data_IF_660447234886
#
_entry.id   IF_660447234886
#
_cell.length_a   1.000
_cell.length_b   1.000
_cell.length_c   1.000
_cell.angle_alpha   90.00
_cell.angle_beta   90.00
_cell.angle_gamma   90.00
#
_symmetry.space_group_name_H-M   'P 1'
#
loop_
_entity.id
_entity.type
_entity.pdbx_description
1 polymer ?
#
# COMPACT_ATOMS: atom_id res chain seq x y z
N UNK A 1 -43.27 13.70 65.65
CA UNK A 1 -43.29 14.80 64.80
C UNK A 1 -43.66 13.76 63.62
N UNK A 2 -44.63 13.96 62.19
CA UNK A 2 -44.45 13.03 61.33
C UNK A 2 -44.16 13.71 59.70
N UNK A 3 -43.63 12.64 58.97
CA UNK A 3 -43.00 13.48 58.02
C UNK A 3 -43.48 12.02 56.65
N UNK A 4 -44.69 12.67 55.49
CA UNK A 4 -44.76 12.31 54.78
C UNK A 4 -44.68 12.18 53.10
N UNK A 5 -43.94 11.62 52.42
CA UNK A 5 -44.25 12.08 51.33
C UNK A 5 -43.85 10.69 50.33
N UNK A 6 -44.72 11.15 49.55
CA UNK A 6 -45.12 10.74 48.08
C UNK A 6 -44.71 9.48 47.97
N UNK A 7 -46.19 8.77 47.05
CA UNK A 7 -45.90 8.00 45.48
C UNK A 7 -45.36 8.72 44.63
N UNK A 8 -44.74 8.03 43.54
CA UNK A 8 -44.91 8.54 42.21
C UNK A 8 -44.49 7.09 41.36
N UNK A 9 -45.70 7.31 40.94
CA UNK A 9 -45.83 6.20 39.72
C UNK A 9 -45.44 6.49 38.33
N UNK A 10 -44.47 6.59 37.52
CA UNK A 10 -43.82 7.00 36.01
C UNK A 10 -44.89 6.17 34.83
N UNK A 11 -45.64 6.99 34.46
CA UNK A 11 -46.60 6.60 33.11
C UNK A 11 -45.69 6.68 32.02
N UNK A 12 -45.50 6.05 31.52
CA UNK A 12 -44.84 5.67 29.79
C UNK A 12 -45.41 6.32 28.99
N UNK A 13 -45.43 7.82 28.84
CA UNK A 13 -46.22 8.21 27.67
C UNK A 13 -45.72 7.99 26.28
N UNK A 14 -46.23 7.16 25.68
CA UNK A 14 -45.90 6.67 24.66
C UNK A 14 -46.37 7.75 23.39
N UNK A 15 -45.11 8.61 22.37
CA UNK A 15 -46.06 9.15 21.99
C UNK A 15 -45.72 9.02 20.24
N UNK A 16 -46.29 9.00 19.55
CA UNK A 16 -46.56 8.46 17.78
C UNK A 16 -45.58 9.49 17.28
N UNK A 17 -44.75 8.29 16.60
CA UNK A 17 -43.69 9.17 15.84
C UNK A 17 -44.18 9.60 14.34
N UNK A 18 -44.87 11.01 14.24
CA UNK A 18 -45.09 11.36 13.00
C UNK A 18 -44.02 11.56 12.04
N UNK A 19 -43.37 11.06 11.33
CA UNK A 19 -41.83 11.52 10.73
C UNK A 19 -42.93 12.13 9.68
N UNK A 20 -42.30 13.32 9.66
CA UNK A 20 -42.65 14.90 8.63
C UNK A 20 -41.68 14.45 7.27
N UNK A 21 -42.43 14.41 6.34
CA UNK A 21 -42.01 14.26 4.93
C UNK A 21 -39.83 15.38 4.54
N UNK A 22 -40.34 15.92 5.14
CA UNK A 22 -39.18 17.25 5.65
C UNK A 22 -37.65 16.52 6.01
N UNK A 23 -37.71 15.50 6.56
CA UNK A 23 -36.63 14.95 7.84
C UNK A 23 -35.93 13.70 6.47
N UNK A 24 -36.96 13.30 6.04
CA UNK A 24 -36.20 12.31 4.51
C UNK A 24 -35.28 13.16 3.66
N UNK A 25 -36.38 14.21 3.16
CA UNK A 25 -35.31 15.19 2.19
C UNK A 25 -33.80 15.69 2.89
N UNK A 26 -33.93 16.26 3.96
CA UNK A 26 -32.86 16.76 4.88
C UNK A 26 -31.63 15.46 4.97
N UNK A 27 -31.90 14.14 5.33
CA UNK A 27 -31.08 13.27 5.22
C UNK A 27 -30.20 12.59 3.92
N UNK A 28 -31.32 12.87 2.84
CA UNK A 28 -31.02 12.39 1.50
C UNK A 28 -29.39 13.53 1.21
N UNK A 29 -29.89 14.94 1.61
CA UNK A 29 -28.95 16.07 1.12
C UNK A 29 -27.95 15.95 2.06
N UNK A 30 -27.89 15.60 3.21
CA UNK A 30 -26.62 15.38 3.76
C UNK A 30 -25.37 14.19 3.15
N UNK A 31 -25.86 12.65 3.16
CA UNK A 31 -25.40 12.01 2.57
C UNK A 31 -25.11 11.88 0.91
N UNK A 32 -25.88 12.31 0.22
CA UNK A 32 -25.25 13.30 -1.01
C UNK A 32 -23.82 14.35 -0.75
N UNK A 33 -23.92 14.58 0.34
CA UNK A 33 -22.93 15.98 0.16
C UNK A 33 -21.61 14.66 0.96
N UNK A 34 -21.76 13.90 2.02
CA UNK A 34 -20.65 13.11 2.36
C UNK A 34 -19.86 11.91 1.09
N UNK A 35 -21.10 11.13 0.28
CA UNK A 35 -20.81 10.72 -1.21
C UNK A 35 -19.78 11.54 -1.63
N UNK A 36 -19.95 12.67 -1.65
CA UNK A 36 -18.95 13.31 -2.83
C UNK A 36 -17.74 13.67 -2.19
N UNK A 37 -17.24 13.68 -1.08
CA UNK A 37 -15.87 14.38 -0.86
C UNK A 37 -15.23 13.27 -0.63
N UNK A 38 -15.70 11.70 -0.59
CA UNK A 38 -14.72 10.36 -0.62
C UNK A 38 -14.31 10.12 -1.98
N UNK A 39 -15.47 10.43 -3.35
CA UNK A 39 -14.64 9.76 -4.72
C UNK A 39 -13.85 11.06 -4.97
N UNK A 40 -13.63 12.53 -4.57
CA UNK A 40 -12.43 13.29 -4.98
C UNK A 40 -10.44 13.34 -4.50
N UNK A 41 -10.84 12.06 -3.48
CA UNK A 41 -9.36 11.50 -2.64
C UNK A 41 -8.68 10.53 -3.95
N UNK A 42 -9.55 9.93 -4.91
CA UNK A 42 -8.77 8.35 -5.54
C UNK A 42 -7.82 9.04 -6.85
N UNK A 43 -7.74 10.12 -6.92
CA UNK A 43 -6.98 10.36 -8.57
C UNK A 43 -5.78 10.52 -8.31
N UNK A 44 -4.99 10.37 -6.85
CA UNK A 44 -3.87 11.11 -6.75
C UNK A 44 -3.06 10.22 -6.67
N UNK A 45 -3.05 8.95 -7.04
CA UNK A 45 -2.03 8.08 -6.50
C UNK A 45 -2.40 6.62 -8.08
N UNK A 46 -1.97 6.76 -9.30
CA UNK A 46 -1.71 6.07 -10.55
C UNK A 46 -0.47 5.34 -10.08
N UNK A 47 -0.52 3.61 -9.77
CA UNK A 47 0.48 3.23 -9.69
C UNK A 47 0.00 2.49 -11.37
N UNK A 48 1.21 1.88 -11.74
CA UNK A 48 1.35 1.53 -13.11
C UNK A 48 1.26 -0.11 -13.27
N UNK A 49 1.47 -0.88 -13.85
CA UNK A 49 1.16 -2.37 -13.62
C UNK A 49 2.60 -2.55 -13.45
N UNK A 50 3.07 -3.64 -11.97
CA UNK A 50 4.34 -3.81 -12.05
C UNK A 50 5.26 -4.66 -13.32
N UNK A 51 6.20 -4.54 -13.74
CA UNK A 51 6.79 -5.15 -15.28
C UNK A 51 8.05 -5.35 -14.51
N UNK A 52 8.43 -6.72 -15.08
CA UNK A 52 9.79 -7.32 -15.08
C UNK A 52 10.96 -6.86 -15.41
N UNK A 53 11.87 -6.58 -15.20
CA UNK A 53 12.91 -6.09 -15.68
C UNK A 53 14.51 -6.74 -15.21
N UNK A 54 15.07 -7.57 -16.04
CA UNK A 54 16.24 -8.30 -15.85
C UNK A 54 17.62 -7.28 -15.85
N UNK A 55 18.57 -7.82 -15.38
CA UNK A 55 19.73 -7.13 -14.92
C UNK A 55 21.21 -7.62 -13.73
N UNK A 56 22.30 -7.22 -13.98
CA UNK A 56 22.75 -7.46 -12.77
C UNK A 56 22.91 -6.32 -11.55
N UNK A 57 23.16 -7.38 -10.51
CA UNK A 57 23.47 -6.34 -9.36
C UNK A 57 24.40 -5.70 -8.95
N UNK A 58 25.18 -4.56 -9.19
CA UNK A 58 26.27 -4.18 -8.98
C UNK A 58 27.21 -3.82 -7.59
N UNK A 59 26.05 -4.05 -5.94
CA UNK A 59 26.95 -3.82 -5.40
C UNK A 59 24.91 -3.85 -4.01
N UNK A 60 24.70 -4.83 -3.03
CA UNK A 60 24.19 -4.72 -2.10
C UNK A 60 24.60 -3.91 -1.03
N UNK A 61 24.00 -2.84 0.03
CA UNK A 61 24.62 -2.42 1.05
C UNK A 61 24.83 -3.29 2.34
N UNK A 62 25.37 -2.98 3.28
CA UNK A 62 25.65 -3.64 4.20
C UNK A 62 24.59 -4.06 5.43
N UNK A 63 23.44 -3.30 5.15
CA UNK A 63 22.00 -3.67 5.87
C UNK A 63 21.56 -4.54 5.00
N UNK A 64 21.69 -4.76 3.66
CA UNK A 64 20.56 -5.56 2.79
C UNK A 64 19.28 -5.04 2.23
N UNK A 65 18.98 -3.81 2.50
CA UNK A 65 18.03 -3.00 2.31
C UNK A 65 18.31 -2.28 1.45
N UNK A 66 19.04 -1.95 0.51
CA UNK A 66 19.11 -1.31 -0.82
C UNK A 66 20.21 -1.94 -1.45
N UNK A 67 20.12 -1.86 -3.14
CA UNK A 67 20.87 -2.24 -3.94
C UNK A 67 21.31 -1.38 -5.32
N UNK A 68 21.96 -1.42 -5.97
CA UNK A 68 22.84 -0.90 -7.09
C UNK A 68 22.14 -2.09 -8.51
N UNK A 69 21.91 -1.80 -9.36
CA UNK A 69 21.03 -2.67 -10.67
C UNK A 69 21.57 -2.44 -11.69
N UNK A 70 22.13 -2.67 -12.91
CA UNK A 70 22.22 -2.71 -14.09
C UNK A 70 21.32 -3.43 -14.53
N UNK A 71 20.27 -2.69 -15.39
CA UNK A 71 19.26 -3.63 -16.25
C UNK A 71 20.61 -4.14 -17.92
N UNK A 72 19.99 -5.56 -18.28
CA UNK A 72 20.87 -6.08 -19.45
C UNK A 72 20.14 -4.85 -20.68
N UNK A 73 19.16 -4.84 -20.74
CA UNK A 73 18.85 -3.78 -21.77
C UNK A 73 19.01 -2.48 -21.75
N UNK A 74 20.01 -1.89 -21.08
CA UNK A 74 20.24 -0.23 -20.81
C UNK A 74 21.42 -0.03 -21.79
N UNK A 75 21.63 0.60 -23.04
CA UNK A 75 22.76 0.67 -23.52
C UNK A 75 24.16 1.19 -23.28
N UNK A 76 23.75 2.01 -22.35
CA UNK A 76 24.95 2.59 -22.04
C UNK A 76 25.37 2.72 -19.94
N UNK A 77 25.05 1.09 -19.87
CA UNK A 77 25.60 1.17 -19.31
C UNK A 77 25.07 1.72 -17.74
N UNK A 78 23.72 2.31 -17.30
CA UNK A 78 23.27 2.84 -16.05
C UNK A 78 23.33 2.08 -14.60
N UNK A 79 23.44 2.09 -13.20
CA UNK A 79 23.58 1.97 -12.52
C UNK A 79 22.34 2.44 -11.35
N UNK A 80 21.55 1.90 -11.52
CA UNK A 80 20.65 2.98 -11.03
C UNK A 80 19.68 2.24 -9.04
N UNK A 81 19.92 2.57 -8.43
CA UNK A 81 19.61 2.41 -7.08
C UNK A 81 18.59 2.13 -6.60
N UNK A 82 17.84 0.79 -5.96
CA UNK A 82 16.94 1.03 -5.45
C UNK A 82 16.98 0.34 -4.00
N UNK A 83 15.79 1.13 -3.50
CA UNK A 83 15.46 0.16 -1.61
C UNK A 83 14.73 -1.21 -1.81
N UNK A 84 15.64 -1.82 -1.36
CA UNK A 84 14.61 -3.27 -1.09
C UNK A 84 13.96 -3.57 0.04
N UNK A 85 12.66 -3.14 0.14
CA UNK A 85 11.34 -3.34 0.98
C UNK A 85 11.22 -4.77 1.00
N UNK A 86 10.35 -5.38 2.94
CA UNK A 86 10.22 -6.73 2.35
C UNK A 86 8.94 -7.39 1.14
N UNK A 87 9.60 -7.81 0.13
CA UNK A 87 9.02 -8.47 -0.87
C UNK A 87 9.10 -10.11 -1.18
N UNK A 88 7.87 -10.52 -2.07
CA UNK A 88 7.59 -11.62 -2.07
C UNK A 88 9.02 -12.22 -3.04
N UNK A 89 9.65 -13.41 -3.14
CA UNK A 89 10.93 -13.06 -3.97
C UNK A 89 10.82 -14.74 -4.53
N UNK A 90 11.43 -14.97 -5.77
CA UNK A 90 11.69 -16.44 -6.51
C UNK A 90 13.02 -16.72 -6.39
N UNK A 91 13.37 -18.06 -5.99
CA UNK A 91 14.32 -18.79 -5.58
C UNK A 91 14.67 -19.03 -6.90
N UNK A 92 16.45 -19.53 -7.37
CA UNK A 92 16.71 -20.03 -8.47
C UNK A 92 15.91 -21.07 -8.82
N UNK A 93 15.39 -22.13 -8.08
CA UNK A 93 14.73 -23.71 -8.10
C UNK A 93 13.27 -23.35 -8.58
N UNK A 94 12.62 -21.93 -8.46
CA UNK A 94 11.68 -21.96 -8.34
C UNK A 94 10.31 -21.54 -7.41
N UNK A 95 10.80 -21.57 -6.23
CA UNK A 95 10.13 -21.88 -4.97
C UNK A 95 10.00 -20.20 -4.66
N UNK A 96 8.61 -19.73 -4.28
CA UNK A 96 8.11 -18.45 -3.86
C UNK A 96 8.25 -18.57 -2.46
N UNK A 97 9.19 -17.59 -1.96
CA UNK A 97 8.86 -17.35 -0.61
C UNK A 97 7.86 -15.53 -0.36
N UNK A 98 7.52 -15.92 0.67
CA UNK A 98 6.60 -14.50 0.95
C UNK A 98 7.33 -13.28 1.46
N UNK A 99 6.85 -12.15 1.60
CA UNK A 99 7.33 -10.78 2.13
C UNK A 99 7.84 -11.05 3.75
N UNK A 100 8.87 -10.76 4.14
CA UNK A 100 9.49 -10.35 5.32
C UNK A 100 10.55 -11.51 5.59
N UNK A 101 11.05 -12.31 4.47
CA UNK A 101 12.26 -13.11 4.28
C UNK A 101 12.96 -12.50 3.45
N UNK A 102 14.16 -12.65 3.44
CA UNK A 102 15.38 -11.86 2.53
C UNK A 102 15.64 -12.93 1.38
N UNK A 103 15.96 -12.31 0.47
CA UNK A 103 16.55 -12.90 -1.55
C UNK A 103 17.12 -13.74 -0.82
N UNK A 104 17.89 -14.59 -0.90
CA UNK A 104 19.00 -15.43 -0.85
C UNK A 104 20.18 -15.05 -1.92
N UNK A 105 20.03 -14.66 -3.03
CA UNK A 105 20.97 -14.10 -3.91
C UNK A 105 21.18 -12.91 -3.57
N UNK A 106 20.64 -12.15 -2.75
CA UNK A 106 20.62 -10.79 -2.91
C UNK A 106 21.24 -10.36 -1.04
N UNK A 107 22.23 -11.45 -0.67
CA UNK A 107 23.11 -11.40 0.90
C UNK A 107 23.89 -9.77 1.15
N UNK A 108 23.21 -8.97 2.04
CA UNK A 108 24.56 -7.79 2.45
C UNK A 108 25.90 -8.21 1.79
N UNK A 109 26.43 -7.03 1.49
CA UNK A 109 27.68 -6.57 0.40
C UNK A 109 28.02 -7.48 -0.90
N UNK A 110 27.11 -8.23 -1.45
CA UNK A 110 26.94 -9.23 -2.43
C UNK A 110 27.28 -7.98 -3.80
N UNK A 111 27.33 -8.59 -4.73
CA UNK A 111 27.60 -8.38 -6.22
C UNK A 111 27.53 -9.26 -7.23
N UNK A 112 27.23 -9.16 -8.70
CA UNK A 112 27.66 -9.57 -9.34
C UNK A 112 26.45 -10.84 -9.97
N UNK A 113 25.46 -10.76 -8.92
CA UNK A 113 24.67 -11.92 -9.12
C UNK A 113 23.17 -11.10 -10.21
N UNK A 114 22.53 -12.04 -10.70
CA UNK A 114 21.60 -12.06 -12.27
C UNK A 114 20.30 -11.95 -11.43
N UNK A 115 18.99 -11.29 -11.82
CA UNK A 115 18.14 -11.15 -10.98
C UNK A 115 16.76 -10.85 -12.07
N UNK A 116 15.68 -10.79 -12.20
CA UNK A 116 14.84 -10.80 -12.55
C UNK A 116 14.10 -9.27 -11.15
N UNK A 117 13.79 -8.06 -11.73
CA UNK A 117 13.04 -7.79 -10.66
C UNK A 117 11.76 -6.93 -11.01
N UNK A 118 10.58 -7.44 -10.14
CA UNK A 118 9.13 -6.60 -10.75
C UNK A 118 9.26 -5.41 -10.35
N UNK A 119 9.59 -4.09 -11.12
CA UNK A 119 9.56 -2.47 -10.80
C UNK A 119 8.02 -2.01 -11.21
N UNK A 120 7.54 -1.33 -10.16
CA UNK A 120 6.31 -0.63 -9.74
C UNK A 120 6.72 0.93 -10.51
N UNK A 121 6.24 1.77 -11.36
CA UNK A 121 6.31 3.12 -11.43
C UNK A 121 5.21 3.95 -10.27
N UNK A 122 5.40 4.11 -9.34
CA UNK A 122 4.94 5.10 -8.72
C UNK A 122 4.96 6.69 -8.64
N UNK A 123 3.95 7.17 -9.25
CA UNK A 123 3.73 8.64 -9.25
C UNK A 123 3.24 9.29 -8.22
N UNK A 124 3.87 9.72 -7.59
CA UNK A 124 3.88 11.16 -6.42
C UNK A 124 3.76 12.53 -7.06
N UNK A 125 2.24 13.22 -6.96
CA UNK A 125 2.08 14.29 -7.53
C UNK A 125 3.05 15.51 -6.72
N UNK A 126 3.50 15.14 -5.65
CA UNK A 126 4.67 15.93 -5.28
C UNK A 126 6.23 15.45 -4.88
N UNK A 127 6.15 14.47 -5.14
CA UNK A 127 7.47 13.78 -4.98
C UNK A 127 8.39 13.26 -6.38
N UNK A 128 7.11 13.31 -7.88
CA UNK A 128 8.19 12.88 -9.08
C UNK A 128 7.66 11.21 -9.55
N UNK A 129 7.92 10.67 -10.31
CA UNK A 129 7.96 9.24 -10.60
C UNK A 129 9.23 8.87 -9.82
N UNK A 130 8.79 7.49 -9.10
CA UNK A 130 9.93 6.62 -8.28
C UNK A 130 9.29 4.99 -8.67
N UNK A 131 10.49 4.29 -8.83
CA UNK A 131 10.16 2.77 -9.14
C UNK A 131 10.44 2.57 -8.04
N UNK A 132 9.65 1.23 -7.52
CA UNK A 132 9.81 0.13 -6.05
C UNK A 132 10.19 -1.01 -7.12
N UNK A 133 10.33 -1.74 -6.11
CA UNK A 133 10.68 -3.27 -6.12
C UNK A 133 9.45 -3.69 -5.39
N UNK A 134 8.74 -4.70 -6.41
CA UNK A 134 7.34 -5.32 -5.70
C UNK A 134 7.85 -7.30 -5.47
N UNK A 135 8.49 -7.48 -6.28
CA UNK A 135 9.27 -8.95 -6.18
C UNK A 135 10.60 -8.84 -6.73
N UNK A 136 11.26 -9.88 -6.23
CA UNK A 136 12.76 -10.45 -6.99
C UNK A 136 12.81 -11.70 -7.23
N UNK A 137 13.21 -12.29 -8.15
CA UNK A 137 13.54 -13.41 -8.48
C UNK A 137 15.07 -13.83 -8.62
N UNK A 138 15.61 -14.63 -8.19
CA UNK A 138 17.53 -15.12 -8.49
C UNK A 138 17.28 -15.89 -9.78
N UNK A 139 17.86 -16.17 -10.55
CA UNK A 139 18.24 -16.28 -11.89
C UNK A 139 19.60 -17.21 -12.14
N UNK A 140 20.81 -16.62 -11.00
CA UNK A 140 21.46 -17.13 -10.77
C UNK A 140 22.40 -16.74 -9.52
N UNK A 141 22.37 -17.89 -8.91
CA UNK A 141 23.30 -17.58 -7.55
C UNK A 141 25.02 -17.77 -7.40
#
# INVERSE_FOLDING_TARGET
MPLARIKHGIAYARQPVRIARWGVAVAVLLGVAVGAVVVHQVDGARADVPHPVTGTVTAVDEDGTALGFRADDEPHGGTTGYALGPVDWIDSAGTTHLAGTHPSCLAPLSHGQHVELWLLDVRDANAGPRQVITRVRCLSD
#
